data_IF_878390822402
#
_entry.id   IF_878390822402
#
_cell.length_a   1.000
_cell.length_b   1.000
_cell.length_c   1.000
_cell.angle_alpha   90.00
_cell.angle_beta   90.00
_cell.angle_gamma   90.00
#
_symmetry.space_group_name_H-M   'P 1'
#
loop_
_entity.id
_entity.type
_entity.pdbx_description
1 polymer ?
2 non-polymer ?
3 non-polymer ?
4 water ?
#
# COMPACT_ATOMS: atom_id res chain seq x y z
N UNK A 4 -17.71 7.55 25.15
CA UNK A 4 -16.46 7.77 24.32
C UNK A 4 -16.75 7.54 22.83
N UNK A 5 -16.68 8.58 21.97
CA UNK A 5 -17.10 8.46 20.58
C UNK A 5 -16.13 7.59 19.75
N UNK A 6 -16.65 6.89 18.75
CA UNK A 6 -15.81 6.11 17.79
C UNK A 6 -15.18 7.08 16.81
N UNK A 7 -13.90 6.95 16.46
CA UNK A 7 -13.29 7.91 15.53
C UNK A 7 -13.78 7.80 14.09
N UNK A 8 -13.67 8.92 13.37
CA UNK A 8 -14.01 9.06 11.93
C UNK A 8 -12.71 9.07 11.13
N UNK A 9 -11.60 9.37 11.80
CA UNK A 9 -10.26 9.45 11.20
C UNK A 9 -9.22 8.99 12.22
N UNK A 10 -8.19 8.28 11.74
CA UNK A 10 -7.01 7.88 12.56
C UNK A 10 -5.76 8.35 11.84
N UNK A 11 -4.65 8.38 12.55
CA UNK A 11 -3.36 8.64 11.89
C UNK A 11 -2.54 7.38 12.01
N UNK A 12 -1.83 7.12 10.92
CA UNK A 12 -1.03 5.89 10.75
C UNK A 12 0.37 6.34 10.41
N UNK A 13 1.32 5.82 11.15
CA UNK A 13 2.76 5.96 10.89
C UNK A 13 3.19 4.71 10.12
N UNK A 14 3.92 4.93 9.02
CA UNK A 14 4.59 3.85 8.24
C UNK A 14 6.09 4.11 8.30
N UNK A 15 6.86 3.15 8.78
CA UNK A 15 8.32 3.24 8.69
C UNK A 15 8.88 2.12 7.86
N UNK A 16 9.93 2.39 7.11
CA UNK A 16 10.70 1.35 6.39
C UNK A 16 12.18 1.65 6.62
N UNK A 17 12.89 0.63 7.05
CA UNK A 17 14.34 0.76 7.28
C UNK A 17 15.06 -0.53 6.94
N UNK A 18 15.97 -0.45 5.98
CA UNK A 18 16.93 -1.53 5.75
C UNK A 18 18.09 -1.27 6.74
N UNK A 19 18.22 -2.15 7.71
CA UNK A 19 19.13 -1.99 8.88
C UNK A 19 20.55 -2.43 8.52
N UNK A 20 20.77 -3.04 7.34
CA UNK A 20 22.13 -3.40 6.93
C UNK A 20 22.78 -4.38 7.90
N UNK A 21 21.97 -5.22 8.55
CA UNK A 21 22.43 -6.35 9.40
C UNK A 21 23.12 -5.83 10.67
N UNK A 22 22.94 -4.54 11.01
CA UNK A 22 23.59 -3.91 12.18
C UNK A 22 22.55 -3.56 13.20
N UNK A 23 22.87 -3.66 14.50
CA UNK A 23 21.95 -3.19 15.52
C UNK A 23 21.72 -1.70 15.38
N UNK A 24 20.57 -1.21 15.85
CA UNK A 24 20.27 0.21 15.75
C UNK A 24 21.08 0.97 16.80
N UNK A 25 21.17 2.31 16.67
CA UNK A 25 21.75 3.14 17.72
C UNK A 25 20.77 3.23 18.90
N UNK A 26 21.25 3.82 20.00
CA UNK A 26 20.51 3.92 21.29
C UNK A 26 19.21 4.70 21.10
N UNK A 27 19.22 5.71 20.23
CA UNK A 27 18.06 6.60 20.03
C UNK A 27 17.59 6.57 18.58
N UNK A 28 16.32 6.25 18.36
CA UNK A 28 15.74 6.24 17.00
C UNK A 28 14.44 7.03 17.01
N UNK A 29 14.19 7.84 18.03
CA UNK A 29 12.93 8.64 18.15
C UNK A 29 12.65 9.56 16.94
N UNK A 30 13.70 10.07 16.28
CA UNK A 30 13.58 10.98 15.11
C UNK A 30 12.77 10.29 14.01
N UNK A 31 12.89 8.96 13.89
CA UNK A 31 12.12 8.18 12.90
C UNK A 31 10.62 8.34 13.18
N UNK A 32 10.20 8.08 14.41
CA UNK A 32 8.77 8.02 14.77
C UNK A 32 8.20 9.44 14.85
N UNK A 33 9.06 10.43 15.00
CA UNK A 33 8.62 11.83 15.02
C UNK A 33 8.60 12.43 13.60
N UNK A 34 9.00 11.71 12.56
CA UNK A 34 9.03 12.22 11.17
C UNK A 34 9.90 13.50 11.12
N UNK A 35 11.11 13.41 11.67
CA UNK A 35 12.14 14.50 11.65
C UNK A 35 13.29 14.11 10.72
N UNK A 36 13.79 15.08 9.95
CA UNK A 36 14.99 14.91 9.14
C UNK A 36 14.81 15.70 7.88
N UNK A 37 14.88 15.02 6.74
CA UNK A 37 14.73 15.63 5.40
C UNK A 37 13.35 15.29 4.83
N UNK A 38 12.88 16.11 3.90
CA UNK A 38 11.67 15.84 3.13
C UNK A 38 10.51 16.59 3.70
N UNK A 39 9.33 15.98 3.63
CA UNK A 39 8.08 16.52 4.21
C UNK A 39 7.99 16.01 5.66
N UNK A 40 8.34 16.88 6.62
CA UNK A 40 8.51 16.50 8.03
C UNK A 40 7.32 17.00 8.84
N UNK A 41 7.20 16.42 10.00
CA UNK A 41 6.08 16.67 10.94
C UNK A 41 6.40 17.91 11.79
N UNK A 42 5.38 18.72 12.07
CA UNK A 42 5.51 19.94 12.91
C UNK A 42 5.90 19.55 14.36
N UNK A 43 6.83 20.33 14.92
CA UNK A 43 7.29 20.16 16.34
C UNK A 43 6.11 20.16 17.29
N UNK A 44 5.07 20.91 16.96
CA UNK A 44 3.91 21.05 17.88
C UNK A 44 3.14 19.72 18.04
N UNK A 45 3.38 18.74 17.16
CA UNK A 45 2.66 17.44 17.18
C UNK A 45 3.49 16.38 17.91
N UNK A 46 4.67 16.72 18.37
CA UNK A 46 5.63 15.68 18.82
C UNK A 46 5.03 14.76 19.89
N UNK A 47 4.21 15.28 20.80
CA UNK A 47 3.71 14.42 21.90
C UNK A 47 2.42 13.70 21.52
N UNK A 48 1.85 14.03 20.35
CA UNK A 48 0.54 13.48 19.92
C UNK A 48 0.84 12.10 19.33
N UNK A 49 0.38 11.00 19.93
CA UNK A 49 0.68 9.69 19.39
C UNK A 49 -0.15 9.47 18.12
N UNK A 50 0.46 8.77 17.16
CA UNK A 50 -0.31 8.18 16.06
C UNK A 50 -1.18 7.06 16.63
N UNK A 51 -2.28 6.74 15.96
CA UNK A 51 -3.19 5.65 16.38
C UNK A 51 -2.51 4.30 16.18
N UNK A 52 -1.81 4.18 15.07
CA UNK A 52 -1.22 2.88 14.62
C UNK A 52 0.17 3.19 14.08
N UNK A 53 1.17 2.43 14.53
CA UNK A 53 2.54 2.48 13.99
C UNK A 53 2.83 1.15 13.30
N UNK A 54 3.26 1.21 12.05
CA UNK A 54 3.62 0.01 11.28
C UNK A 54 5.06 0.16 10.89
N UNK A 55 5.89 -0.77 11.34
CA UNK A 55 7.37 -0.69 11.21
C UNK A 55 7.87 -1.85 10.35
N UNK A 56 8.37 -1.54 9.16
CA UNK A 56 8.94 -2.54 8.23
C UNK A 56 10.45 -2.42 8.29
N UNK A 57 11.12 -3.52 8.59
CA UNK A 57 12.59 -3.61 8.48
C UNK A 57 13.00 -4.66 7.43
N UNK A 58 14.19 -4.47 6.91
CA UNK A 58 14.87 -5.40 6.00
C UNK A 58 16.29 -5.55 6.54
N UNK A 59 16.93 -6.67 6.26
CA UNK A 59 18.29 -6.90 6.80
C UNK A 59 18.27 -6.65 8.32
N UNK A 60 17.22 -7.09 9.02
CA UNK A 60 17.05 -6.85 10.46
C UNK A 60 17.78 -7.96 11.21
N UNK A 61 18.82 -7.61 12.00
CA UNK A 61 19.60 -8.65 12.70
C UNK A 61 19.09 -9.02 14.09
N UNK A 62 18.02 -8.37 14.53
CA UNK A 62 17.50 -8.49 15.91
C UNK A 62 16.48 -9.62 15.99
N UNK A 63 16.29 -10.14 17.19
CA UNK A 63 15.16 -11.03 17.48
C UNK A 63 13.91 -10.16 17.48
N UNK A 64 12.76 -10.79 17.33
CA UNK A 64 11.46 -10.09 17.46
C UNK A 64 11.38 -9.47 18.86
N UNK A 65 11.81 -10.21 19.89
CA UNK A 65 11.78 -9.68 21.27
C UNK A 65 12.64 -8.42 21.38
N UNK A 66 13.85 -8.46 20.87
CA UNK A 66 14.79 -7.32 21.01
C UNK A 66 14.23 -6.09 20.29
N UNK A 67 13.69 -6.29 19.10
CA UNK A 67 13.18 -5.14 18.28
C UNK A 67 11.93 -4.54 18.93
N UNK A 68 11.01 -5.40 19.37
CA UNK A 68 9.74 -4.94 19.99
C UNK A 68 10.05 -4.13 21.25
N UNK A 69 11.04 -4.54 22.04
CA UNK A 69 11.47 -3.79 23.24
C UNK A 69 11.90 -2.38 22.83
N UNK A 70 12.76 -2.30 21.81
CA UNK A 70 13.31 -1.01 21.34
C UNK A 70 12.17 -0.15 20.83
N UNK A 71 11.26 -0.73 20.06
CA UNK A 71 10.15 0.05 19.48
C UNK A 71 9.25 0.58 20.59
N UNK A 72 8.83 -0.29 21.48
CA UNK A 72 7.92 0.12 22.56
C UNK A 72 8.57 1.21 23.44
N UNK A 73 9.85 1.04 23.77
CA UNK A 73 10.65 2.02 24.54
C UNK A 73 10.62 3.38 23.84
N UNK A 74 10.90 3.39 22.53
CA UNK A 74 10.99 4.63 21.72
C UNK A 74 9.64 5.35 21.75
N UNK A 75 8.53 4.62 21.59
CA UNK A 75 7.19 5.23 21.57
C UNK A 75 6.79 5.74 22.96
N UNK A 76 7.12 4.97 24.00
CA UNK A 76 6.90 5.36 25.42
C UNK A 76 7.62 6.68 25.70
N UNK A 77 8.89 6.78 25.30
CA UNK A 77 9.70 7.99 25.52
C UNK A 77 9.08 9.19 24.80
N UNK A 78 8.55 8.99 23.59
CA UNK A 78 7.95 10.11 22.81
C UNK A 78 6.62 10.52 23.43
N UNK A 79 5.76 9.56 23.71
CA UNK A 79 4.30 9.79 23.86
C UNK A 79 3.87 9.61 25.31
N UNK A 80 4.67 8.92 26.12
CA UNK A 80 4.27 8.44 27.48
C UNK A 80 3.11 7.44 27.40
N UNK A 81 2.94 6.77 26.26
CA UNK A 81 1.91 5.71 26.07
C UNK A 81 2.62 4.39 25.86
N UNK A 82 2.10 3.36 26.51
CA UNK A 82 2.56 1.96 26.34
C UNK A 82 1.72 1.33 25.23
N UNK A 83 2.32 1.18 24.06
CA UNK A 83 1.60 0.69 22.86
C UNK A 83 1.39 -0.81 22.98
N UNK A 84 0.29 -1.28 22.42
CA UNK A 84 -0.04 -2.71 22.34
C UNK A 84 0.47 -3.29 21.03
N UNK A 85 0.98 -4.51 21.08
CA UNK A 85 1.42 -5.27 19.89
C UNK A 85 0.20 -5.87 19.20
N UNK A 86 -0.10 -5.42 17.98
CA UNK A 86 -1.18 -5.99 17.14
C UNK A 86 -0.66 -7.24 16.47
N UNK A 87 0.50 -7.17 15.83
CA UNK A 87 1.06 -8.30 15.06
C UNK A 87 2.54 -8.07 14.85
N UNK A 88 3.26 -9.16 14.75
CA UNK A 88 4.67 -9.17 14.32
C UNK A 88 4.88 -10.40 13.46
N UNK A 89 5.54 -10.22 12.33
CA UNK A 89 5.78 -11.34 11.40
C UNK A 89 7.11 -11.14 10.71
N UNK A 90 7.92 -12.19 10.68
CA UNK A 90 9.28 -12.15 10.12
C UNK A 90 9.45 -13.26 9.11
N UNK A 91 10.04 -12.94 7.97
CA UNK A 91 10.50 -13.91 6.95
C UNK A 91 11.97 -13.60 6.80
N UNK A 92 12.82 -14.54 7.17
CA UNK A 92 14.28 -14.37 7.11
C UNK A 92 14.64 -13.09 7.90
N UNK A 93 15.08 -12.03 7.24
CA UNK A 93 15.49 -10.78 7.91
C UNK A 93 14.57 -9.61 7.52
N UNK A 94 13.37 -9.95 7.04
CA UNK A 94 12.30 -9.01 6.63
C UNK A 94 11.21 -9.07 7.69
N UNK A 95 10.87 -7.95 8.28
CA UNK A 95 9.97 -7.99 9.45
C UNK A 95 8.96 -6.86 9.38
N UNK A 96 7.79 -7.14 9.87
CA UNK A 96 6.76 -6.10 10.07
C UNK A 96 6.25 -6.18 11.50
N UNK A 97 6.15 -5.01 12.14
CA UNK A 97 5.56 -4.85 13.50
C UNK A 97 4.42 -3.86 13.37
N UNK A 98 3.25 -4.21 13.94
CA UNK A 98 2.13 -3.26 14.08
C UNK A 98 1.84 -3.04 15.56
N UNK A 99 1.90 -1.78 15.96
CA UNK A 99 1.61 -1.31 17.33
C UNK A 99 0.43 -0.37 17.28
N UNK A 100 -0.41 -0.40 18.30
CA UNK A 100 -1.55 0.53 18.37
C UNK A 100 -1.76 1.05 19.78
N UNK A 101 -2.36 2.24 19.88
CA UNK A 101 -2.81 2.82 21.18
C UNK A 101 -3.59 1.74 21.94
N UNK A 102 -3.45 1.64 23.27
CA UNK A 102 -4.26 0.68 24.03
C UNK A 102 -5.77 0.86 23.89
N UNK A 103 -6.21 2.09 23.70
CA UNK A 103 -7.66 2.39 23.57
C UNK A 103 -8.24 1.73 22.32
N UNK A 104 -7.41 1.27 21.38
CA UNK A 104 -7.86 0.65 20.11
C UNK A 104 -7.93 -0.88 20.20
N UNK A 105 -7.55 -1.46 21.33
CA UNK A 105 -7.39 -2.93 21.42
C UNK A 105 -8.68 -3.67 21.05
N UNK A 106 -9.84 -3.12 21.44
CA UNK A 106 -11.18 -3.72 21.21
C UNK A 106 -11.82 -3.09 19.96
N UNK A 107 -11.06 -2.31 19.18
CA UNK A 107 -11.50 -1.80 17.84
C UNK A 107 -10.83 -2.64 16.75
N UNK A 108 -9.80 -3.39 17.12
CA UNK A 108 -8.96 -4.16 16.16
C UNK A 108 -9.34 -5.62 16.23
N UNK A 109 -9.64 -6.21 15.08
CA UNK A 109 -10.02 -7.63 15.00
C UNK A 109 -9.56 -8.22 13.68
N UNK A 110 -9.76 -9.51 13.51
CA UNK A 110 -9.46 -10.23 12.23
C UNK A 110 -8.03 -9.94 11.83
N UNK A 111 -7.09 -10.14 12.73
CA UNK A 111 -5.66 -9.92 12.43
C UNK A 111 -5.17 -11.10 11.60
N UNK A 112 -4.53 -10.81 10.46
CA UNK A 112 -3.92 -11.82 9.57
C UNK A 112 -2.46 -11.45 9.32
N UNK A 113 -1.61 -12.47 9.16
CA UNK A 113 -0.20 -12.27 8.75
C UNK A 113 0.10 -13.24 7.66
N UNK A 114 1.01 -12.89 6.78
CA UNK A 114 1.50 -13.81 5.74
C UNK A 114 2.83 -13.33 5.20
N UNK A 115 3.46 -14.19 4.45
CA UNK A 115 4.70 -13.83 3.74
C UNK A 115 4.69 -14.48 2.37
N UNK A 116 5.48 -13.92 1.50
CA UNK A 116 5.77 -14.48 0.17
C UNK A 116 7.28 -14.47 0.00
N UNK A 117 7.82 -15.60 -0.46
CA UNK A 117 9.22 -15.76 -0.85
C UNK A 117 9.31 -15.59 -2.34
N UNK A 118 10.15 -14.67 -2.82
CA UNK A 118 10.19 -14.41 -4.28
C UNK A 118 11.30 -15.24 -4.94
N UNK A 119 11.22 -15.40 -6.26
CA UNK A 119 12.33 -16.03 -7.02
C UNK A 119 12.29 -17.55 -7.01
N UNK A 120 13.32 -18.18 -7.59
CA UNK A 120 13.43 -19.66 -7.81
C UNK A 120 14.91 -20.05 -7.65
N UNK A 121 15.20 -21.07 -6.84
CA UNK A 121 16.53 -21.68 -6.64
C UNK A 121 17.54 -20.60 -6.20
N UNK A 122 18.50 -20.22 -7.06
CA UNK A 122 19.48 -19.11 -6.90
C UNK A 122 18.87 -17.91 -6.17
N UNK A 123 17.67 -17.51 -6.61
CA UNK A 123 16.98 -16.23 -6.26
C UNK A 123 15.90 -16.46 -5.19
N UNK A 124 15.73 -17.70 -4.69
CA UNK A 124 14.91 -17.97 -3.47
C UNK A 124 15.87 -18.13 -2.29
N UNK A 125 15.66 -17.32 -1.25
CA UNK A 125 16.41 -17.50 0.01
C UNK A 125 16.48 -16.24 0.85
N UNK A 126 16.28 -15.06 0.25
CA UNK A 126 16.33 -13.88 1.14
C UNK A 126 15.41 -12.69 0.82
N UNK A 127 14.84 -12.65 -0.38
CA UNK A 127 13.93 -11.56 -0.84
C UNK A 127 12.48 -12.04 -0.72
N UNK A 128 11.55 -11.09 -0.53
CA UNK A 128 10.13 -11.42 -0.44
C UNK A 128 9.44 -10.34 0.31
N UNK A 129 8.35 -10.71 0.96
CA UNK A 129 7.51 -9.71 1.63
C UNK A 129 6.85 -10.35 2.83
N UNK A 130 6.53 -9.51 3.78
CA UNK A 130 5.67 -9.89 4.93
C UNK A 130 4.50 -8.93 4.92
N UNK A 131 3.41 -9.36 5.50
CA UNK A 131 2.26 -8.48 5.57
C UNK A 131 1.35 -8.76 6.73
N UNK A 132 0.58 -7.74 7.06
CA UNK A 132 -0.38 -7.73 8.19
C UNK A 132 -1.65 -7.10 7.65
N UNK A 133 -2.79 -7.69 7.99
CA UNK A 133 -4.08 -7.01 7.83
C UNK A 133 -4.92 -7.13 9.09
N UNK A 134 -5.86 -6.22 9.23
CA UNK A 134 -6.88 -6.31 10.30
C UNK A 134 -8.01 -5.38 9.96
N UNK A 135 -9.09 -5.52 10.71
CA UNK A 135 -10.21 -4.56 10.71
C UNK A 135 -9.98 -3.58 11.86
N UNK A 136 -10.21 -2.32 11.59
CA UNK A 136 -10.31 -1.27 12.61
C UNK A 136 -11.75 -0.79 12.55
N UNK A 137 -12.57 -1.19 13.52
CA UNK A 137 -14.04 -0.96 13.42
C UNK A 137 -14.48 -1.43 12.04
N UNK A 138 -15.11 -0.60 11.22
CA UNK A 138 -15.74 -1.05 9.97
C UNK A 138 -14.76 -0.95 8.80
N UNK A 139 -13.48 -0.64 9.08
CA UNK A 139 -12.48 -0.33 8.03
C UNK A 139 -11.42 -1.42 7.99
N UNK A 140 -11.13 -1.94 6.78
CA UNK A 140 -10.07 -2.95 6.58
C UNK A 140 -8.77 -2.25 6.19
N UNK A 141 -7.69 -2.66 6.84
CA UNK A 141 -6.34 -2.07 6.68
C UNK A 141 -5.39 -3.20 6.31
N UNK A 142 -4.58 -3.01 5.27
CA UNK A 142 -3.52 -3.94 4.88
C UNK A 142 -2.18 -3.25 4.84
N UNK A 143 -1.11 -4.00 5.17
CA UNK A 143 0.25 -3.43 5.25
C UNK A 143 1.20 -4.47 4.69
N UNK A 144 2.02 -4.05 3.74
CA UNK A 144 2.99 -4.93 3.05
C UNK A 144 4.38 -4.30 3.18
N UNK A 145 5.32 -5.07 3.72
CA UNK A 145 6.74 -4.72 3.77
C UNK A 145 7.45 -5.67 2.83
N UNK A 146 8.00 -5.18 1.73
CA UNK A 146 8.70 -6.03 0.75
C UNK A 146 10.16 -5.61 0.65
N UNK A 147 11.04 -6.58 0.49
CA UNK A 147 12.45 -6.37 0.15
C UNK A 147 12.63 -6.98 -1.24
N UNK A 148 12.67 -6.16 -2.28
CA UNK A 148 12.71 -6.65 -3.67
C UNK A 148 14.16 -6.85 -4.12
N UNK A 149 14.31 -7.48 -5.28
CA UNK A 149 15.61 -7.83 -5.87
C UNK A 149 16.48 -6.57 -5.96
N UNK A 150 17.77 -6.72 -5.65
CA UNK A 150 18.73 -5.59 -5.70
C UNK A 150 19.36 -5.49 -7.09
N UNK A 151 20.04 -4.38 -7.29
CA UNK A 151 20.88 -4.18 -8.48
C UNK A 151 20.23 -3.27 -9.49
N UNK A 152 20.97 -2.31 -10.02
CA UNK A 152 20.45 -1.34 -10.99
C UNK A 152 19.88 -1.98 -12.26
N UNK A 153 20.42 -3.14 -12.64
CA UNK A 153 20.12 -3.83 -13.92
C UNK A 153 18.84 -4.68 -13.82
N UNK A 154 18.27 -4.82 -12.61
CA UNK A 154 17.19 -5.81 -12.34
C UNK A 154 15.84 -5.16 -12.10
N UNK A 155 15.51 -4.07 -12.77
CA UNK A 155 14.17 -3.46 -12.52
C UNK A 155 13.07 -4.43 -12.96
N UNK A 156 13.27 -5.21 -14.05
CA UNK A 156 12.22 -6.13 -14.50
C UNK A 156 11.96 -7.21 -13.44
N UNK A 157 13.02 -7.70 -12.79
CA UNK A 157 12.94 -8.71 -11.69
C UNK A 157 12.14 -8.12 -10.54
N UNK A 158 12.40 -6.86 -10.20
CA UNK A 158 11.64 -6.18 -9.12
C UNK A 158 10.15 -6.16 -9.50
N UNK A 159 9.86 -5.89 -10.76
CA UNK A 159 8.43 -5.77 -11.18
C UNK A 159 7.79 -7.17 -11.05
N UNK A 160 8.55 -8.19 -11.39
CA UNK A 160 8.08 -9.60 -11.26
C UNK A 160 7.87 -9.90 -9.77
N UNK A 161 8.79 -9.48 -8.91
CA UNK A 161 8.67 -9.72 -7.45
C UNK A 161 7.36 -9.08 -6.96
N UNK A 162 7.08 -7.84 -7.41
CA UNK A 162 5.84 -7.12 -7.05
C UNK A 162 4.61 -7.97 -7.44
N UNK A 163 4.57 -8.49 -8.66
CA UNK A 163 3.38 -9.23 -9.13
C UNK A 163 3.24 -10.53 -8.31
N UNK A 164 4.35 -11.22 -8.03
CA UNK A 164 4.27 -12.45 -7.19
C UNK A 164 3.74 -12.12 -5.81
N UNK A 165 4.21 -11.05 -5.21
CA UNK A 165 3.75 -10.67 -3.85
C UNK A 165 2.24 -10.37 -3.90
N UNK A 166 1.86 -9.53 -4.86
CA UNK A 166 0.47 -9.10 -5.15
C UNK A 166 -0.44 -10.33 -5.24
N UNK A 167 0.01 -11.33 -6.00
CA UNK A 167 -0.79 -12.54 -6.31
C UNK A 167 -0.91 -13.46 -5.10
N UNK A 168 0.17 -13.65 -4.36
CA UNK A 168 0.27 -14.81 -3.43
C UNK A 168 0.21 -14.42 -1.96
N UNK A 169 0.26 -13.13 -1.62
CA UNK A 169 0.16 -12.77 -0.20
C UNK A 169 -1.30 -12.91 0.17
N UNK A 170 -1.58 -13.73 1.18
CA UNK A 170 -2.93 -14.13 1.58
C UNK A 170 -3.33 -13.34 2.81
N UNK A 171 -3.87 -12.15 2.60
CA UNK A 171 -4.30 -11.29 3.71
C UNK A 171 -5.77 -10.97 3.53
N UNK A 172 -6.40 -10.47 4.59
CA UNK A 172 -7.76 -9.94 4.49
C UNK A 172 -8.75 -11.06 4.41
N UNK A 173 -9.94 -10.74 3.89
CA UNK A 173 -11.12 -11.64 3.97
C UNK A 173 -11.01 -12.71 2.88
N UNK A 174 -10.81 -13.95 3.32
CA UNK A 174 -10.64 -15.07 2.36
C UNK A 174 -11.92 -15.27 1.53
N UNK A 175 -13.07 -14.83 1.89
CA UNK A 175 -14.31 -14.92 1.10
C UNK A 175 -14.22 -14.04 -0.15
N UNK A 176 -13.31 -13.07 -0.18
CA UNK A 176 -13.11 -12.19 -1.36
C UNK A 176 -12.24 -12.94 -2.37
N UNK A 177 -12.68 -14.14 -2.75
CA UNK A 177 -11.79 -15.10 -3.42
C UNK A 177 -11.30 -14.56 -4.76
N UNK A 178 -12.07 -13.79 -5.57
CA UNK A 178 -11.55 -13.29 -6.83
C UNK A 178 -10.48 -12.19 -6.70
N UNK A 179 -10.32 -11.64 -5.49
CA UNK A 179 -9.58 -10.37 -5.30
C UNK A 179 -8.23 -10.64 -4.65
N UNK A 180 -7.22 -9.98 -5.17
CA UNK A 180 -5.89 -9.97 -4.54
C UNK A 180 -5.80 -8.84 -3.53
N UNK A 181 -4.63 -8.70 -2.88
CA UNK A 181 -4.53 -7.67 -1.81
C UNK A 181 -4.80 -6.25 -2.34
N UNK A 182 -4.65 -5.99 -3.64
CA UNK A 182 -4.85 -4.61 -4.16
C UNK A 182 -6.34 -4.26 -4.18
N UNK A 183 -7.24 -5.17 -3.84
CA UNK A 183 -8.68 -4.86 -3.73
C UNK A 183 -9.28 -5.21 -2.39
N UNK A 184 -8.57 -5.86 -1.46
CA UNK A 184 -9.20 -6.42 -0.25
C UNK A 184 -9.37 -5.38 0.87
N UNK A 185 -8.70 -4.23 0.78
CA UNK A 185 -8.61 -3.27 1.90
C UNK A 185 -9.13 -1.89 1.55
N UNK A 186 -9.79 -1.25 2.53
CA UNK A 186 -10.14 0.17 2.43
C UNK A 186 -8.88 1.00 2.18
N UNK A 187 -7.82 0.67 2.90
CA UNK A 187 -6.50 1.30 2.78
C UNK A 187 -5.45 0.20 2.76
N UNK A 188 -4.59 0.26 1.75
CA UNK A 188 -3.44 -0.67 1.64
C UNK A 188 -2.18 0.17 1.58
N UNK A 189 -1.22 -0.13 2.45
CA UNK A 189 0.07 0.56 2.46
C UNK A 189 1.10 -0.47 2.05
N UNK A 190 1.94 -0.13 1.07
CA UNK A 190 2.99 -1.03 0.58
C UNK A 190 4.30 -0.27 0.64
N UNK A 191 5.26 -0.82 1.34
CA UNK A 191 6.51 -0.09 1.65
C UNK A 191 7.62 -1.14 1.68
N UNK A 192 8.84 -0.64 1.80
CA UNK A 192 10.00 -1.51 1.98
C UNK A 192 11.22 -1.00 1.25
N UNK A 193 12.23 -1.85 1.26
CA UNK A 193 13.40 -1.64 0.37
C UNK A 193 13.00 -2.17 -1.00
N UNK A 194 12.30 -1.37 -1.79
CA UNK A 194 11.84 -1.78 -3.12
C UNK A 194 13.01 -1.85 -4.11
N UNK A 195 14.13 -1.20 -3.81
CA UNK A 195 15.42 -1.41 -4.49
C UNK A 195 15.44 -0.85 -5.90
N UNK A 196 14.47 -0.02 -6.30
CA UNK A 196 14.58 0.71 -7.57
C UNK A 196 15.66 1.81 -7.46
N UNK A 197 16.41 2.00 -8.54
CA UNK A 197 17.62 2.84 -8.56
C UNK A 197 17.42 4.04 -9.49
N UNK A 198 18.30 5.00 -9.30
CA UNK A 198 18.43 6.16 -10.22
C UNK A 198 19.26 5.67 -11.40
N UNK A 199 18.64 5.52 -12.57
CA UNK A 199 19.27 4.92 -13.77
C UNK A 199 19.97 6.02 -14.56
N UNK A 200 21.21 6.32 -14.18
CA UNK A 200 22.07 7.30 -14.86
C UNK A 200 23.37 6.55 -15.06
N UNK A 201 24.24 6.97 -16.00
CA UNK A 201 25.49 6.27 -16.21
C UNK A 201 26.37 6.33 -14.96
N UNK A 202 27.15 5.26 -14.72
CA UNK A 202 27.95 5.08 -13.48
C UNK A 202 29.05 6.14 -13.39
N UNK A 203 29.48 6.69 -14.53
CA UNK A 203 30.52 7.75 -14.61
C UNK A 203 29.91 9.13 -14.30
N UNK A 204 28.58 9.22 -14.16
CA UNK A 204 27.90 10.42 -13.58
C UNK A 204 27.85 10.40 -12.03
N UNK A 205 28.48 9.45 -11.34
CA UNK A 205 28.33 9.32 -9.88
C UNK A 205 28.64 10.64 -9.18
N UNK A 206 29.73 11.29 -9.52
CA UNK A 206 30.16 12.48 -8.74
C UNK A 206 29.20 13.61 -9.09
N UNK A 207 28.70 13.65 -10.32
CA UNK A 207 27.68 14.66 -10.74
C UNK A 207 26.43 14.46 -9.89
N UNK A 208 26.02 13.21 -9.72
CA UNK A 208 24.82 12.92 -8.89
C UNK A 208 25.05 13.40 -7.45
N UNK A 209 26.19 13.07 -6.89
CA UNK A 209 26.53 13.50 -5.51
C UNK A 209 26.44 15.02 -5.36
N UNK A 210 26.96 15.78 -6.33
CA UNK A 210 26.94 17.27 -6.25
C UNK A 210 25.49 17.76 -6.38
N UNK A 211 24.64 17.10 -7.18
CA UNK A 211 23.20 17.46 -7.26
C UNK A 211 22.55 17.28 -5.88
N UNK A 212 22.85 16.15 -5.23
CA UNK A 212 22.28 15.88 -3.88
C UNK A 212 22.76 16.95 -2.88
N UNK A 213 24.04 17.31 -2.89
CA UNK A 213 24.57 18.35 -1.99
C UNK A 213 23.87 19.70 -2.23
N UNK A 214 23.41 19.96 -3.46
CA UNK A 214 22.67 21.20 -3.83
C UNK A 214 21.18 21.04 -3.57
N UNK A 215 20.75 19.88 -3.07
CA UNK A 215 19.31 19.60 -2.86
C UNK A 215 18.54 19.80 -4.16
N UNK A 216 19.14 19.45 -5.29
CA UNK A 216 18.54 19.53 -6.63
C UNK A 216 18.22 18.12 -7.05
N UNK A 217 17.00 17.66 -6.74
CA UNK A 217 16.64 16.24 -6.93
C UNK A 217 15.91 16.03 -8.26
N UNK A 218 15.49 17.08 -8.98
CA UNK A 218 14.59 16.93 -10.16
C UNK A 218 15.21 16.02 -11.24
N UNK A 219 16.48 16.22 -11.62
CA UNK A 219 17.12 15.47 -12.72
C UNK A 219 17.48 14.06 -12.21
N UNK A 220 17.47 13.85 -10.90
CA UNK A 220 17.66 12.48 -10.38
C UNK A 220 16.29 11.76 -10.40
N UNK A 221 15.25 12.37 -9.85
CA UNK A 221 13.91 11.72 -9.78
C UNK A 221 13.40 11.37 -11.19
N UNK A 222 13.73 12.18 -12.20
CA UNK A 222 13.29 11.92 -13.59
C UNK A 222 13.91 10.62 -14.10
N UNK A 223 14.92 10.05 -13.42
CA UNK A 223 15.55 8.77 -13.79
C UNK A 223 15.31 7.69 -12.73
N UNK A 224 14.48 7.97 -11.72
CA UNK A 224 14.16 6.94 -10.70
C UNK A 224 13.35 5.84 -11.35
N UNK A 225 13.79 4.61 -11.21
CA UNK A 225 13.17 3.49 -11.93
C UNK A 225 11.75 3.26 -11.44
N UNK A 226 11.47 3.53 -10.17
CA UNK A 226 10.11 3.24 -9.69
C UNK A 226 9.16 4.27 -10.33
N UNK A 227 9.50 5.55 -10.32
CA UNK A 227 8.66 6.58 -10.99
C UNK A 227 8.47 6.22 -12.47
N UNK A 228 9.53 5.83 -13.18
CA UNK A 228 9.43 5.60 -14.65
C UNK A 228 8.62 4.34 -14.89
N UNK A 229 8.84 3.26 -14.14
CA UNK A 229 8.06 2.01 -14.33
C UNK A 229 6.59 2.24 -14.00
N UNK A 230 6.29 3.04 -12.98
CA UNK A 230 4.91 3.41 -12.60
C UNK A 230 4.27 4.19 -13.75
N UNK A 231 5.01 5.15 -14.34
CA UNK A 231 4.44 6.01 -15.42
C UNK A 231 4.11 5.15 -16.64
N UNK A 232 4.92 4.12 -16.91
CA UNK A 232 4.68 3.17 -18.03
C UNK A 232 3.77 2.00 -17.62
N UNK A 233 3.17 2.05 -16.43
CA UNK A 233 2.14 1.07 -15.98
C UNK A 233 2.76 -0.32 -15.96
N UNK A 234 4.02 -0.39 -15.52
CA UNK A 234 4.71 -1.71 -15.41
C UNK A 234 4.59 -2.26 -13.99
N UNK A 235 4.27 -1.43 -12.99
CA UNK A 235 4.29 -1.84 -11.57
C UNK A 235 3.45 -0.84 -10.79
N UNK A 236 2.87 -1.28 -9.69
CA UNK A 236 2.15 -0.45 -8.73
C UNK A 236 1.06 0.37 -9.43
N UNK A 237 0.33 -0.27 -10.33
CA UNK A 237 -0.77 0.44 -11.01
C UNK A 237 -1.81 0.81 -9.95
N UNK A 238 -2.29 2.05 -10.01
CA UNK A 238 -3.39 2.59 -9.16
C UNK A 238 -2.94 2.81 -7.73
N UNK A 239 -1.62 2.79 -7.46
CA UNK A 239 -1.07 3.23 -6.17
C UNK A 239 -0.63 4.69 -6.23
N UNK A 240 -0.53 5.32 -5.06
CA UNK A 240 -0.08 6.72 -4.89
C UNK A 240 1.24 6.74 -4.13
N UNK A 241 2.08 7.75 -4.39
CA UNK A 241 3.28 8.01 -3.59
C UNK A 241 3.33 9.52 -3.43
N UNK A 242 3.69 9.98 -2.22
CA UNK A 242 3.91 11.43 -1.95
C UNK A 242 5.16 11.85 -2.73
N UNK A 243 5.19 13.11 -3.19
CA UNK A 243 6.40 13.67 -3.83
C UNK A 243 7.60 13.47 -2.92
N UNK A 244 8.72 13.06 -3.51
CA UNK A 244 9.98 12.88 -2.78
C UNK A 244 10.76 14.18 -2.74
N UNK A 245 11.04 14.64 -1.53
CA UNK A 245 11.76 15.92 -1.28
C UNK A 245 12.94 15.71 -0.34
N UNK A 246 13.38 14.47 -0.18
CA UNK A 246 14.53 14.08 0.68
C UNK A 246 15.60 13.47 -0.21
N UNK A 247 16.83 13.45 0.30
CA UNK A 247 17.98 12.95 -0.47
C UNK A 247 17.82 11.45 -0.64
N UNK A 248 18.45 10.85 -1.66
CA UNK A 248 18.50 9.40 -1.78
C UNK A 248 18.92 8.76 -0.46
N UNK A 249 18.30 7.62 -0.13
CA UNK A 249 18.45 6.99 1.22
C UNK A 249 19.47 5.85 1.21
N UNK A 250 20.12 5.66 0.07
CA UNK A 250 21.05 4.54 -0.20
C UNK A 250 22.03 5.06 -1.25
N UNK A 251 23.33 4.69 -1.24
CA UNK A 251 24.00 3.84 -0.27
C UNK A 251 25.02 4.70 0.50
N UNK A 252 24.90 4.77 1.83
CA UNK A 252 25.73 5.64 2.69
C UNK A 252 26.90 4.83 3.25
N UNK A 253 28.02 5.50 3.48
CA UNK A 253 29.03 5.03 4.46
C UNK A 253 28.38 5.01 5.83
N UNK A 254 28.59 3.94 6.60
CA UNK A 254 28.02 3.86 7.95
C UNK A 254 28.67 4.88 8.88
N UNK A 255 27.94 5.32 9.90
CA UNK A 255 28.38 6.15 11.05
C UNK A 255 28.49 7.63 10.69
N UNK A 256 28.25 8.03 9.44
CA UNK A 256 28.05 9.44 9.03
C UNK A 256 26.85 9.46 8.08
N UNK A 257 26.34 10.61 7.66
CA UNK A 257 25.55 10.70 6.40
C UNK A 257 26.27 11.59 5.39
N UNK A 258 27.57 11.78 5.57
CA UNK A 258 28.34 12.76 4.78
C UNK A 258 28.77 12.16 3.43
N UNK A 259 28.79 10.82 3.33
CA UNK A 259 29.38 10.14 2.15
C UNK A 259 28.42 9.08 1.61
N UNK A 260 28.18 9.14 0.31
CA UNK A 260 27.59 8.04 -0.47
C UNK A 260 28.70 7.10 -0.91
N UNK A 261 28.55 5.82 -0.60
CA UNK A 261 29.49 4.74 -0.98
C UNK A 261 28.93 4.06 -2.23
N UNK A 262 29.36 4.48 -3.42
CA UNK A 262 28.75 4.01 -4.69
C UNK A 262 29.64 3.09 -5.54
N UNK A 263 30.95 3.12 -5.31
CA UNK A 263 31.96 2.45 -6.17
C UNK A 263 31.80 0.92 -6.06
N UNK A 264 32.14 0.20 -7.13
CA UNK A 264 32.06 -1.28 -7.15
C UNK A 264 33.20 -1.83 -6.28
N UNK A 265 32.87 -2.85 -5.50
CA UNK A 265 33.75 -3.52 -4.52
C UNK A 265 33.48 -5.03 -4.59
N UNK A 266 34.44 -5.88 -4.18
CA UNK A 266 34.13 -7.32 -4.09
C UNK A 266 32.84 -7.52 -3.30
N UNK A 267 32.67 -6.79 -2.19
CA UNK A 267 31.50 -6.90 -1.28
C UNK A 267 30.20 -6.63 -2.04
N UNK A 268 30.23 -5.82 -3.09
CA UNK A 268 28.99 -5.50 -3.87
C UNK A 268 28.82 -6.42 -5.09
N UNK A 269 29.59 -7.50 -5.21
CA UNK A 269 29.58 -8.29 -6.45
C UNK A 269 30.08 -7.48 -7.62
N UNK A 270 30.98 -6.54 -7.37
CA UNK A 270 31.54 -5.60 -8.38
C UNK A 270 30.41 -4.83 -9.08
N UNK A 271 29.40 -4.44 -8.30
CA UNK A 271 28.26 -3.61 -8.74
C UNK A 271 28.41 -2.20 -8.20
N UNK A 272 28.08 -1.20 -9.01
CA UNK A 272 27.96 0.20 -8.57
C UNK A 272 26.62 0.33 -7.86
N UNK A 273 26.61 1.11 -6.80
CA UNK A 273 25.35 1.48 -6.12
C UNK A 273 25.23 3.01 -6.18
N UNK A 274 24.88 3.57 -7.34
CA UNK A 274 24.65 5.01 -7.44
C UNK A 274 23.56 5.38 -6.42
N UNK A 275 23.64 6.57 -5.81
CA UNK A 275 22.64 7.05 -4.86
C UNK A 275 21.24 6.86 -5.43
N UNK A 276 20.36 6.28 -4.61
CA UNK A 276 19.02 5.87 -5.05
C UNK A 276 18.00 5.98 -3.93
N UNK A 277 16.77 6.14 -4.34
CA UNK A 277 15.61 6.11 -3.42
C UNK A 277 15.08 4.67 -3.35
N UNK A 278 15.87 3.81 -2.73
CA UNK A 278 15.51 2.38 -2.54
C UNK A 278 14.29 2.19 -1.63
N UNK A 279 14.08 3.10 -0.71
CA UNK A 279 13.24 2.90 0.51
C UNK A 279 11.98 3.74 0.38
N UNK A 280 10.80 3.13 0.25
CA UNK A 280 9.61 3.85 -0.30
C UNK A 280 8.35 3.44 0.44
N UNK A 281 7.38 4.33 0.41
CA UNK A 281 6.03 4.06 0.94
C UNK A 281 5.03 4.49 -0.12
N UNK A 282 4.19 3.55 -0.50
CA UNK A 282 3.05 3.78 -1.43
C UNK A 282 1.76 3.32 -0.78
N UNK A 283 0.64 3.80 -1.30
CA UNK A 283 -0.66 3.37 -0.78
C UNK A 283 -1.69 3.34 -1.88
N UNK A 284 -2.74 2.61 -1.59
CA UNK A 284 -3.93 2.52 -2.46
C UNK A 284 -5.14 2.41 -1.54
N UNK A 285 -6.06 3.36 -1.65
CA UNK A 285 -7.30 3.37 -0.86
C UNK A 285 -8.47 3.27 -1.84
N UNK A 286 -9.56 2.74 -1.37
CA UNK A 286 -10.81 2.67 -2.15
C UNK A 286 -11.19 4.09 -2.56
N UNK A 287 -11.90 4.19 -3.69
CA UNK A 287 -12.32 5.48 -4.21
C UNK A 287 -13.13 6.32 -3.22
N UNK A 288 -12.79 7.61 -3.17
CA UNK A 288 -13.49 8.63 -2.34
C UNK A 288 -13.43 8.32 -0.85
N UNK A 289 -12.43 7.57 -0.40
CA UNK A 289 -12.15 7.46 1.04
C UNK A 289 -11.05 8.48 1.35
N UNK A 290 -11.21 9.20 2.46
CA UNK A 290 -10.20 10.18 2.91
C UNK A 290 -8.88 9.48 3.21
N UNK A 291 -7.82 9.91 2.56
CA UNK A 291 -6.43 9.48 2.91
C UNK A 291 -5.54 10.62 2.53
N UNK A 292 -4.78 11.15 3.47
CA UNK A 292 -3.90 12.32 3.20
C UNK A 292 -2.53 12.05 3.80
N UNK A 293 -1.49 12.09 2.98
CA UNK A 293 -0.10 11.97 3.49
C UNK A 293 0.30 13.26 4.20
N UNK A 294 0.67 13.15 5.48
CA UNK A 294 1.07 14.28 6.36
C UNK A 294 2.59 14.42 6.40
N UNK A 295 3.33 13.35 6.14
CA UNK A 295 4.81 13.39 6.17
C UNK A 295 5.36 12.29 5.25
N UNK A 296 6.51 12.57 4.67
CA UNK A 296 7.23 11.59 3.83
C UNK A 296 8.66 12.06 3.74
N UNK A 297 9.55 11.37 4.46
CA UNK A 297 10.93 11.84 4.56
C UNK A 297 11.85 10.79 5.06
N UNK A 298 13.06 11.20 5.35
CA UNK A 298 14.11 10.30 5.88
C UNK A 298 14.78 10.95 7.08
N UNK A 299 15.30 10.13 7.98
CA UNK A 299 16.00 10.66 9.15
C UNK A 299 17.42 10.99 8.71
N UNK A 300 18.05 11.86 9.47
CA UNK A 300 19.43 12.32 9.23
C UNK A 300 20.39 11.84 10.32
N UNK A 301 19.90 11.34 11.46
CA UNK A 301 20.70 11.11 12.67
C UNK A 301 20.79 9.62 13.00
N UNK A 302 20.30 8.72 12.15
CA UNK A 302 20.38 7.26 12.42
C UNK A 302 21.30 6.71 11.33
N UNK A 303 22.50 6.29 11.72
CA UNK A 303 23.67 6.12 10.79
C UNK A 303 24.26 4.71 10.86
N UNK A 304 23.62 3.77 11.56
CA UNK A 304 24.19 2.39 11.75
C UNK A 304 24.13 1.60 10.44
N UNK A 305 23.20 1.91 9.53
CA UNK A 305 23.02 1.19 8.27
C UNK A 305 23.57 2.00 7.08
N UNK A 306 23.72 1.34 5.94
CA UNK A 306 24.02 2.01 4.67
C UNK A 306 22.72 2.56 4.08
N UNK A 307 21.57 2.36 4.71
CA UNK A 307 20.32 3.06 4.35
C UNK A 307 19.90 3.96 5.47
N UNK A 308 19.27 5.09 5.17
CA UNK A 308 18.54 5.88 6.18
C UNK A 308 17.11 5.40 6.26
N UNK A 309 16.54 5.39 7.49
CA UNK A 309 15.12 5.17 7.71
C UNK A 309 14.25 6.14 6.93
N UNK A 310 13.09 5.66 6.49
CA UNK A 310 12.07 6.48 5.80
C UNK A 310 10.83 6.39 6.66
N UNK A 311 10.17 7.52 6.80
CA UNK A 311 8.87 7.64 7.47
C UNK A 311 7.85 8.20 6.50
N UNK A 312 6.62 7.82 6.71
CA UNK A 312 5.44 8.45 6.11
C UNK A 312 4.33 8.41 7.14
N UNK A 313 3.52 9.44 7.17
CA UNK A 313 2.32 9.41 8.02
C UNK A 313 1.11 9.81 7.19
N UNK A 314 -0.01 9.29 7.64
CA UNK A 314 -1.28 9.47 6.94
C UNK A 314 -2.43 9.74 7.90
N UNK A 315 -3.36 10.59 7.49
CA UNK A 315 -4.71 10.69 8.09
C UNK A 315 -5.65 9.84 7.23
N UNK A 316 -6.29 8.82 7.82
CA UNK A 316 -7.09 7.83 7.10
C UNK A 316 -8.51 7.80 7.65
N UNK A 317 -9.48 7.91 6.76
CA UNK A 317 -10.89 7.80 7.16
C UNK A 317 -11.21 6.40 7.57
N UNK A 318 -12.01 6.29 8.63
CA UNK A 318 -12.47 5.01 9.18
C UNK A 318 -13.96 5.17 9.48
N UNK A 319 -14.64 4.05 9.46
CA UNK A 319 -16.09 3.96 9.75
C UNK A 319 -16.32 3.09 10.97
N UNK A 320 -17.49 3.26 11.60
CA UNK A 320 -17.87 2.58 12.86
C UNK A 320 -18.46 1.20 12.55
N UNK A 321 -18.41 0.29 13.53
CA UNK A 321 -19.08 -1.04 13.47
C UNK A 321 -20.58 -0.76 13.62
N UNK A 322 -21.29 -0.62 12.50
CA UNK A 322 -22.71 -0.20 12.44
C UNK A 322 -23.64 -1.34 12.86
N UNK A 323 -24.60 -1.03 13.73
CA UNK A 323 -25.74 -1.92 14.10
C UNK A 323 -27.04 -1.12 13.94
N UNK A 324 -28.02 -1.69 13.23
CA UNK A 324 -29.42 -1.19 13.15
C UNK A 324 -30.33 -2.19 13.88
N UNK A 325 -31.65 -1.95 13.83
CA UNK A 325 -32.67 -2.89 14.37
C UNK A 325 -32.76 -4.10 13.45
N UNK A 326 -32.38 -3.92 12.17
CA UNK A 326 -32.42 -4.96 11.10
C UNK A 326 -31.04 -5.60 10.97
N UNK A 327 -30.18 -5.07 10.08
CA UNK A 327 -28.82 -5.64 9.89
C UNK A 327 -27.96 -5.19 11.06
N UNK A 328 -26.95 -6.00 11.51
CA UNK A 328 -26.66 -7.31 10.94
C UNK A 328 -27.68 -8.42 11.22
N UNK A 329 -27.62 -9.50 10.42
CA UNK A 329 -28.40 -10.74 10.62
C UNK A 329 -29.70 -10.73 9.82
N UNK A 330 -29.85 -9.74 8.93
CA UNK A 330 -31.05 -9.54 8.07
C UNK A 330 -30.79 -8.31 7.19
N UNK A 331 -31.65 -8.06 6.21
CA UNK A 331 -31.52 -6.88 5.28
C UNK A 331 -32.45 -5.75 5.75
N UNK A 332 -32.24 -4.55 5.21
CA UNK A 332 -33.05 -3.33 5.47
C UNK A 332 -33.86 -3.03 4.21
N UNK A 333 -35.14 -3.40 4.19
CA UNK A 333 -36.03 -3.38 3.00
C UNK A 333 -35.85 -2.06 2.22
N UNK A 334 -35.57 -0.97 2.93
CA UNK A 334 -35.48 0.40 2.34
C UNK A 334 -34.34 0.45 1.32
N UNK A 335 -33.21 -0.21 1.62
CA UNK A 335 -31.96 -0.12 0.83
C UNK A 335 -31.99 -0.98 -0.42
N UNK A 336 -31.44 -0.47 -1.52
CA UNK A 336 -31.24 -1.23 -2.78
C UNK A 336 -30.18 -0.54 -3.64
N UNK A 337 -29.40 -1.33 -4.38
CA UNK A 337 -28.41 -0.80 -5.35
C UNK A 337 -28.79 -1.41 -6.70
N UNK A 338 -29.08 -0.55 -7.67
CA UNK A 338 -29.39 -0.95 -9.06
C UNK A 338 -28.28 -0.48 -9.98
N UNK A 339 -27.89 -1.35 -10.92
CA UNK A 339 -26.96 -1.05 -12.05
C UNK A 339 -27.79 -0.95 -13.35
N UNK A 340 -27.61 0.14 -14.09
CA UNK A 340 -28.30 0.39 -15.38
C UNK A 340 -27.23 0.49 -16.46
N UNK A 341 -27.52 -0.02 -17.66
CA UNK A 341 -26.74 0.23 -18.88
C UNK A 341 -25.27 -0.07 -18.56
N UNK A 342 -24.97 -1.20 -17.92
CA UNK A 342 -23.56 -1.53 -17.57
C UNK A 342 -22.91 -2.39 -18.65
N UNK A 343 -21.63 -2.15 -18.90
CA UNK A 343 -20.87 -3.02 -19.81
C UNK A 343 -19.41 -3.04 -19.36
N UNK A 344 -18.81 -4.18 -19.58
CA UNK A 344 -17.37 -4.38 -19.35
C UNK A 344 -16.71 -4.33 -20.73
N UNK A 345 -15.56 -3.72 -20.78
CA UNK A 345 -14.69 -3.74 -21.97
C UNK A 345 -13.45 -4.53 -21.57
N UNK A 346 -13.15 -5.63 -22.25
CA UNK A 346 -12.02 -6.50 -21.84
C UNK A 346 -10.97 -6.56 -22.94
N UNK A 347 -9.72 -6.63 -22.56
CA UNK A 347 -8.56 -6.74 -23.48
C UNK A 347 -8.38 -8.19 -23.97
N UNK A 348 -9.09 -9.14 -23.41
CA UNK A 348 -8.98 -10.59 -23.71
C UNK A 348 -9.27 -10.92 -25.19
N UNK A 349 -8.58 -11.95 -25.69
CA UNK A 349 -8.79 -12.50 -27.05
C UNK A 349 -9.80 -13.66 -26.95
N UNK A 350 -10.06 -14.16 -25.75
CA UNK A 350 -10.99 -15.29 -25.49
C UNK A 350 -12.42 -14.88 -25.90
N UNK A 351 -13.32 -15.86 -26.00
CA UNK A 351 -14.73 -15.66 -26.46
C UNK A 351 -15.73 -16.45 -25.58
N UNK A 352 -15.33 -16.89 -24.37
CA UNK A 352 -16.26 -17.44 -23.36
C UNK A 352 -17.36 -16.40 -23.07
N UNK A 353 -18.47 -16.84 -22.52
CA UNK A 353 -19.45 -15.95 -21.85
C UNK A 353 -18.84 -15.53 -20.49
N UNK A 354 -19.25 -14.38 -20.01
CA UNK A 354 -18.84 -13.84 -18.69
C UNK A 354 -20.06 -13.52 -17.84
N UNK A 355 -19.85 -13.58 -16.54
CA UNK A 355 -20.81 -13.11 -15.51
C UNK A 355 -20.03 -12.25 -14.51
N UNK A 356 -20.77 -11.47 -13.72
CA UNK A 356 -20.17 -10.64 -12.65
C UNK A 356 -20.39 -11.30 -11.30
N UNK A 357 -19.46 -11.05 -10.38
CA UNK A 357 -19.74 -11.20 -8.92
C UNK A 357 -19.62 -9.85 -8.24
N UNK A 358 -20.60 -9.51 -7.39
CA UNK A 358 -20.59 -8.30 -6.57
C UNK A 358 -20.28 -8.72 -5.13
N UNK A 359 -19.19 -8.19 -4.57
CA UNK A 359 -18.76 -8.50 -3.20
C UNK A 359 -18.71 -7.23 -2.37
N UNK A 360 -19.28 -7.25 -1.18
CA UNK A 360 -19.27 -6.08 -0.29
C UNK A 360 -19.69 -6.52 1.09
N UNK A 361 -19.05 -5.94 2.11
CA UNK A 361 -19.41 -6.09 3.54
C UNK A 361 -20.86 -5.62 3.77
N UNK A 362 -21.40 -4.77 2.89
CA UNK A 362 -22.80 -4.29 3.01
C UNK A 362 -23.81 -5.33 2.51
N UNK A 363 -23.36 -6.46 1.95
CA UNK A 363 -24.23 -7.60 1.51
C UNK A 363 -24.02 -8.77 2.46
N UNK A 364 -25.07 -9.60 2.60
CA UNK A 364 -25.03 -10.85 3.40
C UNK A 364 -23.93 -11.76 2.84
N UNK A 365 -23.93 -11.94 1.52
CA UNK A 365 -22.90 -12.69 0.79
C UNK A 365 -22.86 -12.18 -0.65
N UNK A 366 -21.87 -12.60 -1.40
CA UNK A 366 -21.62 -12.07 -2.77
C UNK A 366 -22.78 -12.47 -3.68
N UNK A 367 -22.96 -11.67 -4.71
CA UNK A 367 -24.09 -11.84 -5.68
C UNK A 367 -23.51 -12.12 -7.06
N UNK A 368 -24.01 -13.17 -7.71
CA UNK A 368 -23.56 -13.64 -9.04
C UNK A 368 -24.62 -13.29 -10.09
N UNK A 369 -24.23 -12.49 -11.09
CA UNK A 369 -25.15 -12.03 -12.17
C UNK A 369 -25.38 -13.20 -13.15
N UNK A 370 -26.34 -12.99 -14.05
CA UNK A 370 -26.52 -13.77 -15.30
C UNK A 370 -25.35 -13.44 -16.21
N UNK A 371 -25.14 -14.25 -17.23
CA UNK A 371 -24.13 -13.96 -18.29
C UNK A 371 -24.51 -12.69 -19.02
N UNK A 372 -23.51 -11.91 -19.41
CA UNK A 372 -23.64 -10.75 -20.29
C UNK A 372 -23.71 -11.15 -21.76
N UNK A 373 -24.03 -10.18 -22.63
CA UNK A 373 -24.08 -10.34 -24.11
C UNK A 373 -22.77 -9.81 -24.71
N UNK A 374 -21.93 -10.71 -25.23
CA UNK A 374 -20.67 -10.37 -25.92
C UNK A 374 -20.98 -9.68 -27.25
N UNK A 375 -20.34 -8.54 -27.48
CA UNK A 375 -20.24 -7.91 -28.82
C UNK A 375 -18.76 -7.62 -29.08
N UNK A 376 -18.38 -7.55 -30.35
CA UNK A 376 -17.07 -7.05 -30.84
C UNK A 376 -17.08 -5.52 -30.80
N UNK A 377 -16.11 -4.91 -30.11
CA UNK A 377 -15.86 -3.45 -30.09
C UNK A 377 -15.11 -2.99 -31.34
N UNK A 378 -15.35 -1.76 -31.78
CA UNK A 378 -14.79 -1.19 -33.04
C UNK A 378 -13.30 -1.53 -33.18
N UNK A 379 -12.50 -1.27 -32.14
CA UNK A 379 -11.02 -1.30 -32.20
C UNK A 379 -10.49 -2.67 -31.74
N UNK A 380 -11.24 -3.75 -31.94
CA UNK A 380 -10.79 -5.14 -31.69
C UNK A 380 -11.25 -5.74 -30.35
N UNK A 381 -11.74 -4.91 -29.42
CA UNK A 381 -11.97 -5.29 -27.99
C UNK A 381 -13.17 -6.23 -27.85
N UNK A 382 -13.27 -6.91 -26.70
CA UNK A 382 -14.53 -7.57 -26.31
C UNK A 382 -15.35 -6.62 -25.42
N UNK A 383 -16.62 -6.41 -25.76
CA UNK A 383 -17.58 -5.61 -24.96
C UNK A 383 -18.59 -6.62 -24.42
N UNK A 384 -18.75 -6.67 -23.12
CA UNK A 384 -19.71 -7.59 -22.50
C UNK A 384 -20.84 -6.72 -21.98
N UNK A 385 -22.04 -6.84 -22.55
CA UNK A 385 -23.16 -5.95 -22.20
C UNK A 385 -24.03 -6.62 -21.15
N UNK A 386 -24.42 -5.88 -20.12
CA UNK A 386 -25.31 -6.40 -19.06
C UNK A 386 -26.68 -5.73 -19.14
N UNK A 387 -26.78 -4.63 -19.87
CA UNK A 387 -27.99 -3.80 -20.00
C UNK A 387 -28.59 -3.48 -18.63
N UNK A 388 -29.82 -3.95 -18.41
CA UNK A 388 -30.65 -3.72 -17.21
C UNK A 388 -30.87 -5.07 -16.54
N UNK A 389 -30.02 -6.05 -16.87
CA UNK A 389 -30.17 -7.47 -16.46
C UNK A 389 -29.54 -7.69 -15.08
N UNK A 390 -28.70 -6.79 -14.58
CA UNK A 390 -27.92 -7.06 -13.33
C UNK A 390 -28.87 -7.16 -12.13
N UNK A 391 -28.57 -8.05 -11.15
CA UNK A 391 -29.44 -8.22 -9.99
C UNK A 391 -29.55 -6.91 -9.17
N UNK A 392 -30.68 -6.73 -8.49
CA UNK A 392 -30.85 -5.63 -7.50
C UNK A 392 -30.17 -6.07 -6.21
N UNK A 393 -29.17 -5.32 -5.72
CA UNK A 393 -28.39 -5.70 -4.50
C UNK A 393 -29.13 -5.16 -3.29
N UNK A 394 -29.21 -5.99 -2.25
CA UNK A 394 -29.99 -5.73 -1.04
C UNK A 394 -29.03 -5.57 0.13
N UNK A 395 -28.66 -4.32 0.48
CA UNK A 395 -27.71 -4.11 1.57
C UNK A 395 -28.38 -4.45 2.90
N UNK A 396 -27.54 -4.83 3.87
CA UNK A 396 -27.96 -5.31 5.22
C UNK A 396 -28.45 -4.14 6.07
N UNK A 397 -28.05 -2.94 5.71
CA UNK A 397 -28.39 -1.68 6.43
C UNK A 397 -28.70 -0.60 5.37
N UNK A 398 -29.76 0.19 5.53
CA UNK A 398 -30.20 1.16 4.50
C UNK A 398 -29.87 2.59 4.93
N UNK A 399 -29.46 2.78 6.19
CA UNK A 399 -29.12 4.11 6.73
C UNK A 399 -28.08 4.73 5.80
N UNK A 400 -28.31 5.94 5.26
CA UNK A 400 -27.38 6.58 4.32
C UNK A 400 -26.03 6.86 4.98
N UNK A 401 -25.99 7.15 6.29
CA UNK A 401 -24.73 7.41 7.02
C UNK A 401 -23.84 6.16 6.94
N UNK A 402 -24.45 5.01 6.77
CA UNK A 402 -23.67 3.75 6.57
C UNK A 402 -23.44 3.52 5.08
N UNK A 403 -24.51 3.54 4.28
CA UNK A 403 -24.47 2.92 2.94
C UNK A 403 -23.59 3.78 2.03
N UNK A 404 -23.65 5.09 2.17
CA UNK A 404 -22.88 5.99 1.29
C UNK A 404 -21.37 5.82 1.56
N UNK A 405 -20.97 5.21 2.66
CA UNK A 405 -19.52 5.00 2.98
C UNK A 405 -19.04 3.63 2.47
N UNK A 406 -19.90 2.86 1.81
CA UNK A 406 -19.55 1.46 1.41
C UNK A 406 -19.01 1.43 -0.01
N UNK A 407 -18.53 0.25 -0.39
CA UNK A 407 -17.90 0.00 -1.71
C UNK A 407 -18.36 -1.37 -2.21
N UNK A 408 -18.54 -1.48 -3.53
CA UNK A 408 -18.86 -2.76 -4.20
C UNK A 408 -17.64 -3.19 -5.00
N UNK A 409 -17.04 -4.30 -4.63
CA UNK A 409 -16.02 -4.95 -5.49
C UNK A 409 -16.75 -5.73 -6.58
N UNK A 410 -16.21 -5.66 -7.79
CA UNK A 410 -16.76 -6.33 -9.00
C UNK A 410 -15.68 -7.23 -9.56
N UNK A 411 -16.03 -8.48 -9.80
CA UNK A 411 -15.19 -9.42 -10.56
C UNK A 411 -15.97 -9.86 -11.79
N UNK A 412 -15.30 -9.87 -12.95
CA UNK A 412 -15.91 -10.42 -14.20
C UNK A 412 -15.25 -11.77 -14.43
N UNK A 413 -16.06 -12.83 -14.46
CA UNK A 413 -15.55 -14.21 -14.43
C UNK A 413 -16.00 -14.92 -15.70
N UNK A 414 -15.17 -15.82 -16.21
CA UNK A 414 -15.45 -16.69 -17.37
C UNK A 414 -16.49 -17.75 -16.95
N UNK A 415 -17.57 -17.93 -17.69
CA UNK A 415 -18.55 -19.03 -17.45
C UNK A 415 -17.86 -20.39 -17.60
N UNK A 416 -16.87 -20.51 -18.47
CA UNK A 416 -16.23 -21.81 -18.83
C UNK A 416 -15.30 -22.25 -17.70
N UNK A 417 -14.61 -21.30 -17.06
CA UNK A 417 -13.49 -21.63 -16.14
C UNK A 417 -13.75 -21.10 -14.72
N UNK A 418 -14.66 -20.14 -14.57
CA UNK A 418 -14.97 -19.47 -13.27
C UNK A 418 -13.72 -18.72 -12.76
N UNK A 419 -12.90 -18.40 -13.68
CA UNK A 419 -11.70 -17.61 -13.31
C UNK A 419 -12.01 -16.12 -13.56
N UNK A 420 -11.46 -15.25 -12.63
CA UNK A 420 -11.66 -13.79 -12.81
C UNK A 420 -10.77 -13.30 -13.94
N UNK A 421 -11.35 -12.51 -14.85
CA UNK A 421 -10.60 -11.81 -15.90
C UNK A 421 -10.34 -10.37 -15.51
N UNK A 422 -10.97 -9.90 -14.45
CA UNK A 422 -10.80 -8.50 -14.05
C UNK A 422 -11.56 -8.19 -12.78
N UNK A 423 -10.96 -7.31 -11.99
CA UNK A 423 -11.48 -6.91 -10.67
C UNK A 423 -11.41 -5.39 -10.57
N UNK A 424 -12.41 -4.79 -9.93
CA UNK A 424 -12.41 -3.35 -9.70
C UNK A 424 -13.32 -3.01 -8.55
N UNK A 425 -13.51 -1.72 -8.29
CA UNK A 425 -14.22 -1.26 -7.08
C UNK A 425 -15.03 -0.03 -7.41
N UNK A 426 -16.26 0.00 -6.93
CA UNK A 426 -17.19 1.15 -7.11
C UNK A 426 -17.53 1.72 -5.75
N UNK A 427 -17.33 3.01 -5.57
CA UNK A 427 -17.75 3.72 -4.33
C UNK A 427 -19.26 3.97 -4.37
N UNK A 428 -19.90 3.84 -3.23
CA UNK A 428 -21.32 4.28 -3.04
C UNK A 428 -21.43 5.72 -2.51
N UNK A 429 -20.32 6.47 -2.47
CA UNK A 429 -20.27 7.88 -1.99
C UNK A 429 -20.81 8.79 -3.09
N UNK A 430 -22.10 8.63 -3.43
CA UNK A 430 -22.72 9.28 -4.60
C UNK A 430 -23.10 10.74 -4.32
N UNK A 431 -23.22 11.50 -5.40
CA UNK A 431 -23.68 12.92 -5.40
C UNK A 431 -25.16 13.00 -5.03
N UNK A 432 -25.90 11.93 -5.24
CA UNK A 432 -27.37 11.85 -5.05
C UNK A 432 -27.82 10.41 -4.89
N UNK A 433 -28.96 10.21 -4.22
CA UNK A 433 -29.66 8.91 -4.10
C UNK A 433 -30.93 8.95 -4.96
N UNK A 434 -31.48 7.79 -5.28
CA UNK A 434 -32.71 7.69 -6.10
C UNK A 434 -32.49 8.38 -7.45
N UNK A 435 -31.25 8.44 -7.96
CA UNK A 435 -30.84 9.21 -9.16
C UNK A 435 -29.90 8.32 -9.98
N UNK A 436 -30.09 8.20 -11.30
CA UNK A 436 -29.14 7.43 -12.15
C UNK A 436 -27.86 8.24 -12.29
N UNK A 437 -26.70 7.68 -11.94
CA UNK A 437 -25.42 8.44 -11.92
C UNK A 437 -24.36 7.56 -12.56
N UNK A 438 -23.42 8.15 -13.30
CA UNK A 438 -22.37 7.36 -13.93
C UNK A 438 -21.48 6.69 -12.87
N UNK A 439 -21.09 5.44 -13.13
CA UNK A 439 -20.05 4.72 -12.36
C UNK A 439 -19.00 4.19 -13.33
N UNK A 440 -17.81 3.97 -12.80
CA UNK A 440 -16.65 3.56 -13.60
C UNK A 440 -15.63 2.94 -12.65
N UNK A 441 -15.01 1.86 -13.09
CA UNK A 441 -13.73 1.41 -12.48
C UNK A 441 -12.88 0.79 -13.58
N UNK A 442 -11.57 0.96 -13.51
CA UNK A 442 -10.70 0.09 -14.31
C UNK A 442 -10.79 -1.34 -13.75
N UNK A 443 -10.47 -2.33 -14.58
CA UNK A 443 -10.42 -3.74 -14.16
C UNK A 443 -8.98 -4.18 -14.28
N UNK A 444 -8.52 -4.88 -13.25
CA UNK A 444 -7.17 -5.46 -13.26
C UNK A 444 -7.27 -6.93 -12.92
N UNK A 445 -6.22 -7.64 -13.26
CA UNK A 445 -6.04 -9.05 -12.85
C UNK A 445 -4.56 -9.25 -12.68
N UNK A 446 -4.20 -9.86 -11.56
CA UNK A 446 -2.78 -9.96 -11.15
C UNK A 446 -2.17 -8.56 -11.17
N UNK A 447 -2.97 -7.54 -10.89
CA UNK A 447 -2.50 -6.14 -10.75
C UNK A 447 -2.18 -5.46 -12.06
N UNK A 448 -2.45 -6.10 -13.23
CA UNK A 448 -2.30 -5.56 -14.59
C UNK A 448 -3.66 -5.16 -15.15
N UNK A 449 -3.69 -4.08 -15.93
CA UNK A 449 -4.94 -3.62 -16.57
C UNK A 449 -5.49 -4.67 -17.55
N UNK A 450 -6.73 -5.06 -17.39
CA UNK A 450 -7.40 -6.06 -18.26
C UNK A 450 -8.65 -5.51 -18.91
N UNK A 451 -9.10 -4.33 -18.50
CA UNK A 451 -10.37 -3.80 -19.03
C UNK A 451 -10.93 -2.67 -18.21
N UNK A 452 -12.21 -2.43 -18.40
CA UNK A 452 -12.97 -1.34 -17.74
C UNK A 452 -14.39 -1.80 -17.50
N UNK A 453 -15.02 -1.27 -16.45
CA UNK A 453 -16.44 -1.51 -16.19
C UNK A 453 -17.09 -0.14 -16.00
N UNK A 454 -18.18 0.09 -16.72
CA UNK A 454 -18.85 1.41 -16.62
C UNK A 454 -20.34 1.21 -16.85
N UNK A 455 -21.10 2.18 -16.38
CA UNK A 455 -22.56 2.15 -16.52
C UNK A 455 -23.13 3.20 -15.61
N UNK A 456 -24.32 2.91 -15.09
CA UNK A 456 -24.99 3.84 -14.18
C UNK A 456 -25.42 3.06 -12.94
N UNK A 457 -25.53 3.79 -11.84
CA UNK A 457 -25.99 3.22 -10.54
C UNK A 457 -27.17 4.07 -10.12
N UNK A 458 -28.06 3.43 -9.31
CA UNK A 458 -29.22 4.08 -8.66
C UNK A 458 -29.24 3.51 -7.23
N UNK A 459 -28.98 4.32 -6.20
CA UNK A 459 -28.86 3.90 -4.80
C UNK A 459 -30.08 4.40 -4.05
N UNK A 460 -30.79 3.47 -3.40
CA UNK A 460 -31.93 3.73 -2.48
C UNK A 460 -31.44 3.57 -1.04
N UNK A 461 -31.55 4.62 -0.23
CA UNK A 461 -31.23 4.58 1.21
C UNK A 461 -32.56 4.83 1.94
N UNK A 462 -32.56 4.71 3.26
CA UNK A 462 -33.73 5.04 4.10
C UNK A 462 -34.09 6.54 4.02
N UNK A 463 -33.23 7.41 3.50
CA UNK A 463 -33.55 8.87 3.47
C UNK A 463 -33.98 9.35 2.07
X LIG B 1 16.18 0.77 25.76
X LIG B 1 17.94 2.91 25.73
X LIG B 1 16.25 1.61 26.87
X LIG B 1 17.25 -3.26 27.89
X LIG B 1 17.74 -3.52 26.42
X LIG B 1 16.93 -2.51 25.50
X LIG B 1 16.53 -2.09 27.81
X LIG B 1 16.97 0.98 24.65
X LIG B 1 17.87 2.05 24.63
X LIG B 1 17.15 2.70 26.84
X LIG B 1 16.41 -4.42 28.37
X LIG B 1 15.97 -1.97 26.28
X LIG B 1 13.93 -0.41 26.76
X LIG B 1 14.35 -0.86 24.52
X LIG B 1 15.01 -0.63 25.80
X LIG C 1 -14.86 1.35 5.00
X LIG C 1 -14.54 2.10 6.23
X LIG C 1 -15.08 2.57 3.75
X LIG C 1 -16.59 0.91 5.14
X LIG D 1 -15.66 -4.14 1.17
X LIG D 1 -17.14 -4.04 1.41
X LIG D 1 -15.26 -5.88 1.19
X LIG D 1 -15.47 -3.91 -0.54
X LIG E 1 -9.86 0.50 -9.06
X LIG E 1 -9.83 -0.58 -8.02
X LIG E 1 -8.41 1.52 -8.92
X LIG E 1 -11.07 1.65 -8.50
#
# INVERSE_FOLDING_TARGET
SMEQPEPDMITIFIGTWNMGNAPPPKKITSWFLSKGQGKTRDDSADYIPHDIYVIGTQEDPLSEKEWLEILKHSLQEITSVTFKTVAIHTLWNIRIVVLAKPEHENRISHICTDNVKTGIANTLGNKGAVGVSFMFNGTSLGFVNSHLTSGSEKKLRRNQNYMNILRFLALGDKKLSPFNITHRFTHLFWFGDLNYRVDLPTWEAETIIQKIKQQQYADLLSHDQLLTERREQKVFLHFEEEEITFAPTYRFERLTRDKYAYTKQKATGMKYNLPSWCDRVLWKSYPLVHVVCQSYGSTSDIMTSDHSPVFATFEAGVTSQFVSKNGPGTVDSQGQIEFLRCYATLKTKSQTKFYLEFHSSCLESFVKSQEGENEEGSEGELVVKFGETLPKLKPIISDPEYLLDQHILISIKSSDSDESYGEGCIALRLEATETQLPIYTPLTHHGELTGHFQGEIKLQTSQ
WNM C10 C13 C15 C02 C03 C04 C06 C11 C12 C14 N01 N05 O08 O09 S07
DMS S O C1 C2
DMS S O C1 C2
DMS S O C1 C2
#
